data_IF_190428545974
#
_entry.id   IF_190428545974
#
_cell.length_a   1.000
_cell.length_b   1.000
_cell.length_c   1.000
_cell.angle_alpha   90.00
_cell.angle_beta   90.00
_cell.angle_gamma   90.00
#
_symmetry.space_group_name_H-M   'P 1'
#
loop_
_entity.id
_entity.type
_entity.pdbx_description
1 polymer ?
#
# COMPACT_ATOMS: atom_id res chain seq x y z
N UNK A 1 9.48 0.71 -61.86
CA UNK A 1 7.75 0.16 -61.59
C UNK A 1 7.79 -0.34 -60.25
N UNK A 2 7.32 0.44 -59.08
CA UNK A 2 6.92 0.09 -57.88
C UNK A 2 5.93 -0.47 -57.74
N UNK A 3 5.44 -1.63 -57.32
CA UNK A 3 4.07 -2.46 -57.14
C UNK A 3 3.55 -2.02 -55.66
N UNK A 4 2.58 -1.47 -55.55
CA UNK A 4 1.95 -1.07 -54.24
C UNK A 4 1.22 -2.54 -53.86
N UNK A 5 1.81 -2.51 -52.31
CA UNK A 5 0.98 -3.73 -51.75
C UNK A 5 -0.43 -3.67 -51.22
N UNK A 6 -1.13 -4.84 -51.62
CA UNK A 6 -2.22 -4.67 -51.34
C UNK A 6 -2.69 -5.01 -50.09
N UNK A 7 -3.45 -3.80 -49.82
CA UNK A 7 -4.63 -3.69 -47.69
C UNK A 7 -5.32 -5.49 -48.16
N UNK A 8 -4.94 -6.01 -46.81
CA UNK A 8 -5.72 -7.25 -46.44
C UNK A 8 -6.45 -6.08 -45.53
N UNK A 9 -7.94 -6.26 -45.99
CA UNK A 9 -9.30 -6.48 -44.67
C UNK A 9 -8.96 -7.12 -43.63
N UNK A 10 -9.14 -6.79 -41.90
CA UNK A 10 -9.63 -7.65 -41.15
C UNK A 10 -10.75 -8.07 -40.88
N UNK A 11 -10.72 -9.63 -40.78
CA UNK A 11 -11.87 -10.63 -40.32
C UNK A 11 -12.60 -9.99 -39.49
N UNK A 12 -13.83 -9.50 -38.92
CA UNK A 12 -14.76 -9.43 -38.38
C UNK A 12 -14.66 -11.00 -37.27
N UNK A 13 -14.41 -10.94 -35.93
CA UNK A 13 -14.84 -11.55 -35.07
C UNK A 13 -16.52 -11.96 -34.56
N UNK A 14 -16.66 -12.22 -34.90
CA UNK A 14 -18.38 -12.35 -34.01
C UNK A 14 -18.28 -12.40 -32.59
N UNK A 15 -19.01 -12.29 -31.77
CA UNK A 15 -19.26 -12.16 -30.52
C UNK A 15 -19.44 -13.95 -30.20
N UNK A 16 -18.86 -14.50 -29.05
CA UNK A 16 -19.38 -15.64 -27.93
C UNK A 16 -20.71 -15.38 -27.78
N UNK A 17 -21.33 -16.61 -27.74
CA UNK A 17 -23.17 -16.10 -26.72
C UNK A 17 -22.82 -16.60 -25.23
N UNK A 18 -23.14 -15.97 -24.43
CA UNK A 18 -22.61 -16.57 -22.88
C UNK A 18 -24.02 -17.63 -22.62
N UNK A 19 -23.65 -18.49 -21.63
CA UNK A 19 -24.96 -19.41 -21.51
C UNK A 19 -25.84 -18.50 -20.45
N UNK A 20 -27.13 -19.01 -21.14
CA UNK A 20 -28.04 -18.44 -20.40
C UNK A 20 -28.36 -19.81 -18.93
N UNK A 21 -28.34 -19.19 -17.79
CA UNK A 21 -28.70 -19.92 -16.32
C UNK A 21 -30.65 -19.73 -16.13
N UNK A 22 -31.04 -20.79 -16.38
CA UNK A 22 -32.71 -21.45 -16.21
C UNK A 22 -32.90 -21.21 -14.84
N UNK A 23 -33.27 -19.73 -14.33
CA UNK A 23 -34.09 -19.74 -12.95
C UNK A 23 -35.31 -20.12 -12.60
N UNK A 24 -35.21 -21.45 -12.48
CA UNK A 24 -36.80 -22.48 -12.24
C UNK A 24 -35.87 -23.25 -10.92
N UNK A 25 -35.88 -23.05 -9.28
CA UNK A 25 -35.84 -23.73 -8.41
C UNK A 25 -36.59 -23.49 -7.78
N UNK A 26 -37.91 -23.32 -7.05
CA UNK A 26 -38.58 -23.43 -6.36
C UNK A 26 -37.86 -24.05 -5.17
N UNK A 27 -37.67 -23.39 -3.73
CA UNK A 27 -37.74 -23.75 -2.47
C UNK A 27 -38.14 -23.11 -0.74
N UNK A 28 -39.99 -23.82 -1.21
CA UNK A 28 -40.57 -23.11 -0.53
C UNK A 28 -40.53 -23.57 1.36
N UNK A 29 -39.74 -22.88 2.22
CA UNK A 29 -40.06 -23.37 3.57
C UNK A 29 -40.50 -22.24 3.99
N UNK A 30 -41.36 -22.65 4.73
CA UNK A 30 -41.63 -21.20 5.42
C UNK A 30 -41.51 -21.65 6.47
N UNK A 31 -41.42 -20.90 7.40
CA UNK A 31 -40.92 -20.38 9.07
C UNK A 31 -42.47 -19.56 9.38
N UNK A 32 -43.82 -19.80 10.37
CA UNK A 32 -44.15 -19.10 11.04
C UNK A 32 -43.34 -18.63 12.04
N UNK A 33 -43.95 -17.17 11.98
CA UNK A 33 -43.57 -16.30 13.55
C UNK A 33 -44.88 -16.13 14.25
N UNK A 34 -45.02 -16.49 15.41
CA UNK A 34 -45.32 -16.41 16.50
C UNK A 34 -45.55 -14.92 17.05
N UNK A 35 -46.89 -14.60 17.06
CA UNK A 35 -47.18 -13.01 17.57
C UNK A 35 -47.52 -13.66 18.83
N UNK A 36 -46.62 -12.40 19.74
CA UNK A 36 -47.23 -12.70 21.44
C UNK A 36 -46.38 -11.26 22.11
N UNK A 37 -47.81 -10.72 22.31
CA UNK A 37 -48.00 -9.31 22.72
C UNK A 37 -47.11 -8.84 23.82
N UNK A 38 -46.43 -7.50 23.36
CA UNK A 38 -45.09 -6.72 24.29
C UNK A 38 -44.63 -5.45 23.83
N UNK A 39 -45.38 -4.76 22.93
CA UNK A 39 -44.66 -3.43 22.62
C UNK A 39 -44.09 -2.58 23.38
N UNK A 40 -42.82 -2.90 23.27
CA UNK A 40 -42.13 -1.63 23.78
C UNK A 40 -41.86 -0.47 22.94
N UNK A 41 -42.44 0.71 23.03
CA UNK A 41 -41.93 1.89 21.90
C UNK A 41 -40.23 2.34 22.06
N UNK A 42 -39.21 1.01 21.41
CA UNK A 42 -38.34 1.80 20.80
C UNK A 42 -38.29 3.09 20.29
N UNK A 43 -37.06 4.45 21.02
CA UNK A 43 -37.35 5.49 19.56
C UNK A 43 -36.70 4.85 18.29
N UNK A 44 -37.32 5.58 17.41
CA UNK A 44 -36.86 5.72 16.06
C UNK A 44 -35.51 5.85 16.36
N UNK A 45 -34.77 4.34 15.52
CA UNK A 45 -33.58 4.28 14.77
C UNK A 45 -33.46 4.82 14.05
N UNK A 46 -32.34 5.85 13.97
CA UNK A 46 -32.68 7.42 13.17
C UNK A 46 -32.32 6.24 11.50
N UNK A 47 -33.27 6.82 11.04
CA UNK A 47 -33.16 6.17 9.08
C UNK A 47 -31.61 6.28 9.08
N UNK A 48 -30.87 5.25 8.73
CA UNK A 48 -29.90 5.27 8.31
C UNK A 48 -29.69 5.54 7.03
N UNK A 49 -29.43 6.69 6.92
CA UNK A 49 -28.89 7.83 5.23
C UNK A 49 -27.98 6.23 4.68
N UNK A 50 -28.74 6.28 3.16
CA UNK A 50 -29.17 5.33 2.49
C UNK A 50 -27.61 5.42 1.86
N UNK A 51 -26.89 4.78 2.30
CA UNK A 51 -25.43 5.41 1.48
C UNK A 51 -25.11 5.03 0.08
N UNK A 52 -25.13 6.19 -0.47
CA UNK A 52 -25.21 6.37 -1.74
C UNK A 52 -24.31 5.06 -2.76
N UNK A 53 -24.96 4.91 -4.18
CA UNK A 53 -24.07 3.94 -4.10
C UNK A 53 -23.50 4.28 -4.80
N UNK A 54 -21.92 4.41 -4.78
CA UNK A 54 -20.50 4.38 -5.46
C UNK A 54 -20.67 3.58 -6.81
N UNK A 55 -20.72 4.66 -8.24
CA UNK A 55 -20.52 4.57 -9.46
C UNK A 55 -19.12 4.24 -10.02
N UNK A 56 -18.97 3.25 -10.61
CA UNK A 56 -17.42 3.36 -11.23
C UNK A 56 -16.91 5.03 -12.03
N UNK A 57 -18.28 5.34 -12.78
CA UNK A 57 -17.65 6.94 -13.10
C UNK A 57 -17.92 7.66 -12.13
N UNK A 58 -18.40 7.52 -10.98
CA UNK A 58 -17.88 8.90 -9.83
C UNK A 58 -16.37 8.37 -8.86
N UNK A 59 -15.73 6.92 -9.45
CA UNK A 59 -14.61 6.82 -8.87
C UNK A 59 -13.62 7.13 -9.59
N UNK A 60 -14.11 7.31 -11.47
CA UNK A 60 -13.53 7.89 -12.29
C UNK A 60 -13.48 9.37 -12.37
N UNK A 61 -14.06 10.06 -12.11
CA UNK A 61 -14.08 11.58 -11.49
C UNK A 61 -12.89 11.77 -10.56
N UNK A 62 -13.32 11.17 -9.38
CA UNK A 62 -12.70 11.22 -8.39
C UNK A 62 -10.96 11.25 -8.41
N UNK A 63 -10.76 9.70 -9.44
CA UNK A 63 -9.23 10.01 -9.95
C UNK A 63 -8.92 11.52 -10.77
N UNK A 64 -9.71 11.87 -11.28
CA UNK A 64 -9.25 12.97 -12.34
C UNK A 64 -9.03 14.16 -11.32
N UNK A 65 -10.12 14.26 -10.29
CA UNK A 65 -10.41 15.63 -9.92
C UNK A 65 -8.91 15.78 -8.82
N UNK A 66 -8.92 14.49 -8.33
CA UNK A 66 -7.95 14.50 -7.56
C UNK A 66 -5.82 14.53 -8.28
N UNK A 67 -6.36 14.04 -9.55
CA UNK A 67 -5.15 14.56 -10.49
C UNK A 67 -5.14 15.76 -10.84
N UNK A 68 -5.89 16.45 -10.90
CA UNK A 68 -5.87 18.34 -11.15
C UNK A 68 -5.50 18.83 -10.18
N UNK A 69 -6.04 18.70 -9.31
CA UNK A 69 -5.80 19.08 -7.74
C UNK A 69 -4.15 19.47 -7.36
N UNK A 70 -4.19 17.79 -7.55
CA UNK A 70 -2.55 18.12 -7.60
C UNK A 70 -1.56 18.99 -8.67
N UNK A 71 -2.32 18.75 -10.18
CA UNK A 71 -1.75 19.75 -11.55
C UNK A 71 -1.37 21.32 -10.44
N UNK A 72 -2.62 21.59 -10.13
CA UNK A 72 -3.22 23.35 -9.52
C UNK A 72 -2.11 23.19 -8.43
N UNK A 73 -1.95 22.17 -7.49
CA UNK A 73 -1.36 22.60 -6.07
C UNK A 73 0.33 22.69 -6.68
N UNK A 74 1.06 21.39 -7.47
CA UNK A 74 2.04 22.17 -8.44
C UNK A 74 2.53 23.70 -8.76
N UNK A 75 1.23 23.60 -9.79
CA UNK A 75 1.38 25.18 -10.85
C UNK A 75 1.45 26.10 -9.55
N UNK A 76 0.80 26.22 -8.75
CA UNK A 76 0.52 27.12 -7.23
C UNK A 76 2.06 27.27 -6.23
N UNK A 77 2.47 26.50 -6.51
CA UNK A 77 3.97 26.04 -5.38
C UNK A 77 5.19 26.95 -6.64
N UNK A 78 4.61 26.22 -8.18
CA UNK A 78 5.73 26.76 -9.01
C UNK A 78 5.61 28.26 -8.80
N UNK A 79 4.82 29.08 -9.09
CA UNK A 79 4.66 30.58 -9.04
C UNK A 79 4.78 31.30 -7.34
N UNK A 80 5.03 30.73 -6.88
CA UNK A 80 5.02 30.72 -4.95
C UNK A 80 4.11 31.38 -4.24
N UNK A 81 2.49 30.77 -4.91
CA UNK A 81 1.74 31.19 -4.15
C UNK A 81 1.34 29.93 -2.93
N UNK A 82 -0.20 30.02 -1.99
CA UNK A 82 -0.32 29.24 -1.43
C UNK A 82 -0.51 27.70 -1.14
N UNK A 83 -0.72 26.79 -1.00
CA UNK A 83 -1.43 25.52 -1.35
C UNK A 83 -1.96 24.68 -0.26
N UNK A 84 -3.16 24.82 -0.66
CA UNK A 84 -4.36 24.88 0.04
C UNK A 84 -4.25 23.50 0.91
N UNK A 85 -3.44 22.48 0.77
CA UNK A 85 -3.49 20.71 1.11
C UNK A 85 -2.45 21.17 2.46
N UNK A 86 -1.64 22.53 2.52
CA UNK A 86 -1.06 22.77 3.75
C UNK A 86 -1.59 23.65 4.58
N UNK A 87 -2.93 24.38 4.68
CA UNK A 87 -3.53 24.44 5.61
C UNK A 87 -3.90 23.98 7.07
N UNK A 88 -3.54 22.85 6.55
CA UNK A 88 -4.31 21.72 7.95
C UNK A 88 -3.31 21.88 8.82
N UNK A 89 -4.11 22.37 10.17
CA UNK A 89 -2.81 22.54 11.52
C UNK A 89 -2.86 21.18 11.88
N UNK A 90 -3.17 20.14 11.62
CA UNK A 90 -2.76 18.88 12.24
C UNK A 90 -1.32 18.10 11.75
N UNK A 91 -0.98 18.65 10.53
CA UNK A 91 0.28 18.34 9.96
C UNK A 91 1.54 18.63 10.79
N UNK A 92 2.51 17.70 11.43
CA UNK A 92 3.76 17.95 11.71
C UNK A 92 4.36 18.84 10.76
N UNK A 93 5.29 20.04 11.47
CA UNK A 93 6.09 21.00 10.39
C UNK A 93 7.22 19.83 10.46
N UNK A 94 8.07 20.53 8.84
CA UNK A 94 9.27 20.33 8.85
C UNK A 94 10.15 21.73 8.65
N UNK A 95 11.28 21.41 9.56
CA UNK A 95 12.21 22.28 9.19
C UNK A 95 13.49 21.81 8.48
N UNK A 96 14.52 23.09 7.65
CA UNK A 96 15.42 23.00 6.97
C UNK A 96 16.79 23.62 7.54
N UNK A 97 17.44 22.42 7.86
CA UNK A 97 19.29 23.19 7.99
C UNK A 97 20.06 23.78 6.97
N UNK A 98 20.21 24.89 6.81
CA UNK A 98 20.97 25.20 5.42
C UNK A 98 22.07 25.14 5.76
N UNK A 99 22.90 24.77 6.85
CA UNK A 99 24.32 24.35 6.89
C UNK A 99 24.41 23.01 6.85
N UNK A 100 23.79 22.25 7.25
CA UNK A 100 23.97 20.96 7.11
C UNK A 100 23.13 19.94 6.00
N UNK A 101 22.62 21.04 5.39
CA UNK A 101 21.51 20.91 3.89
C UNK A 101 20.52 19.35 4.08
N UNK A 102 20.06 19.74 5.58
CA UNK A 102 19.47 18.25 6.11
C UNK A 102 17.80 18.90 6.57
N UNK A 103 17.22 18.30 6.76
CA UNK A 103 15.22 18.46 6.72
C UNK A 103 15.62 17.62 8.60
N UNK A 104 15.08 18.48 9.30
CA UNK A 104 14.47 18.17 10.49
C UNK A 104 13.07 18.29 11.16
N UNK A 105 12.92 17.88 11.94
CA UNK A 105 11.60 18.15 12.69
C UNK A 105 11.94 18.25 14.38
N UNK A 106 11.20 19.12 14.68
CA UNK A 106 10.73 19.14 16.30
C UNK A 106 9.97 18.63 16.84
N UNK A 107 10.18 17.48 17.48
CA UNK A 107 8.63 16.42 18.33
C UNK A 107 9.74 16.29 19.87
N UNK A 108 8.72 16.79 20.62
CA UNK A 108 8.59 16.92 22.48
C UNK A 108 10.48 17.73 22.23
N UNK A 109 10.66 18.88 22.20
CA UNK A 109 11.34 19.75 22.62
C UNK A 109 13.14 18.79 22.37
N UNK A 110 13.46 18.27 21.29
CA UNK A 110 14.26 17.29 20.78
C UNK A 110 14.33 17.83 19.26
N UNK A 111 15.24 17.77 18.64
CA UNK A 111 15.33 18.10 17.21
C UNK A 111 16.10 16.49 16.48
N UNK A 112 15.06 15.96 15.67
CA UNK A 112 15.08 14.95 14.96
C UNK A 112 15.60 14.70 13.68
N UNK A 113 16.39 14.64 12.94
CA UNK A 113 16.94 14.83 11.27
C UNK A 113 15.82 13.84 10.61
N UNK A 114 15.61 14.05 9.59
CA UNK A 114 14.38 13.12 8.75
C UNK A 114 14.76 13.67 7.23
N UNK A 115 14.84 12.35 6.76
CA UNK A 115 14.81 12.27 5.20
C UNK A 115 13.46 12.11 4.38
N UNK A 116 13.54 12.24 3.08
CA UNK A 116 12.57 12.17 2.25
C UNK A 116 11.80 10.21 2.35
N UNK A 117 12.88 9.99 2.87
CA UNK A 117 12.03 7.95 3.08
C UNK A 117 10.73 8.28 4.27
N UNK A 118 11.55 9.36 5.42
CA UNK A 118 10.71 9.32 6.41
C UNK A 118 9.67 9.79 6.52
N UNK A 119 9.63 10.67 5.96
CA UNK A 119 8.53 11.09 5.54
C UNK A 119 7.30 10.80 4.63
N UNK A 120 7.79 9.96 3.58
CA UNK A 120 7.00 9.68 2.78
C UNK A 120 6.24 8.78 3.37
N UNK A 121 7.48 7.50 4.22
CA UNK A 121 6.79 6.48 4.53
C UNK A 121 5.59 6.17 6.18
N UNK A 122 5.56 7.87 6.39
CA UNK A 122 4.83 7.79 7.78
C UNK A 122 3.16 8.12 7.32
N UNK A 123 3.17 8.74 6.24
CA UNK A 123 2.00 8.68 5.83
C UNK A 123 1.30 7.07 6.15
N UNK A 124 1.53 6.15 5.89
CA UNK A 124 1.22 4.63 6.14
C UNK A 124 0.34 4.73 7.89
N UNK A 125 1.04 5.50 7.92
CA UNK A 125 0.73 5.67 10.07
C UNK A 125 -0.26 7.13 9.72
N UNK A 126 -0.86 7.44 9.21
CA UNK A 126 -1.70 8.66 9.27
C UNK A 126 -0.99 10.06 9.57
N UNK A 127 0.01 9.69 9.90
CA UNK A 127 1.51 10.94 9.67
C UNK A 127 1.54 11.65 8.60
N UNK A 128 1.05 13.11 8.77
CA UNK A 128 1.04 14.27 7.46
C UNK A 128 2.25 14.97 7.99
N UNK A 129 2.84 15.71 6.68
CA UNK A 129 3.80 16.95 6.88
C UNK A 129 3.18 18.35 6.39
N UNK A 130 3.98 18.90 6.93
CA UNK A 130 4.09 20.56 5.46
C UNK A 130 5.48 21.23 6.03
N UNK A 131 6.21 21.56 4.73
CA UNK A 131 7.24 22.03 4.95
C UNK A 131 6.87 23.94 5.80
N UNK A 132 7.76 24.16 6.51
CA UNK A 132 7.72 25.58 7.40
C UNK A 132 7.81 26.30 6.43
N UNK A 133 7.50 27.75 6.65
CA UNK A 133 7.35 28.78 5.58
C UNK A 133 8.40 29.41 5.20
N UNK A 134 9.74 29.14 6.10
CA UNK A 134 11.04 30.21 6.42
C UNK A 134 12.18 29.06 5.07
N UNK A 135 11.41 28.21 4.82
CA UNK A 135 12.27 27.23 4.28
C UNK A 135 12.75 27.87 2.58
N UNK A 136 13.60 28.50 2.43
CA UNK A 136 13.96 28.95 1.14
C UNK A 136 13.83 28.13 -0.07
N UNK A 137 13.69 28.93 -1.24
CA UNK A 137 13.92 28.12 -2.78
C UNK A 137 14.02 26.72 -3.16
N UNK A 138 15.05 25.84 -3.34
CA UNK A 138 14.65 24.63 -4.48
C UNK A 138 14.56 23.30 -2.94
N UNK A 139 14.84 23.51 -1.77
CA UNK A 139 14.84 22.86 -0.57
C UNK A 139 13.45 22.43 -0.50
N UNK A 140 12.31 23.75 0.20
CA UNK A 140 10.97 24.04 -0.43
C UNK A 140 10.19 23.10 -1.86
N UNK A 141 10.53 23.73 -2.54
CA UNK A 141 9.81 23.39 -3.70
C UNK A 141 9.76 21.66 -3.74
N UNK A 142 10.86 21.20 -3.42
CA UNK A 142 11.35 19.89 -3.74
C UNK A 142 10.66 18.62 -3.02
N UNK A 143 10.58 19.53 -1.38
CA UNK A 143 9.78 18.78 -0.33
C UNK A 143 8.28 18.96 -0.32
N UNK A 144 7.70 20.04 -0.91
CA UNK A 144 6.38 19.95 -0.74
C UNK A 144 5.86 19.62 -1.84
N UNK A 145 6.62 19.35 -3.65
CA UNK A 145 6.41 18.52 -4.31
C UNK A 145 5.88 16.99 -4.22
N UNK A 146 7.07 16.49 -3.33
CA UNK A 146 7.22 15.03 -2.97
C UNK A 146 5.99 14.55 -1.71
N UNK A 147 6.13 15.86 -1.23
CA UNK A 147 4.65 15.97 -0.29
C UNK A 147 2.89 15.05 -1.05
N UNK A 148 3.16 16.36 -1.69
CA UNK A 148 1.87 16.27 -2.48
C UNK A 148 1.43 15.33 -3.36
N UNK A 149 2.73 14.90 -3.94
CA UNK A 149 3.03 13.67 -4.98
C UNK A 149 2.87 12.56 -4.34
N UNK A 150 3.06 12.31 -3.06
CA UNK A 150 2.47 11.22 -2.41
C UNK A 150 1.37 10.56 -1.74
N UNK A 151 0.65 12.22 -1.26
CA UNK A 151 -0.70 12.21 -0.90
C UNK A 151 -1.31 11.94 -1.88
N UNK A 152 -1.25 12.50 -3.19
CA UNK A 152 -2.51 12.31 -4.40
C UNK A 152 -1.82 10.54 -4.93
N UNK A 153 -0.44 10.34 -4.94
CA UNK A 153 -0.62 8.78 -5.17
C UNK A 153 -1.30 7.60 -4.27
N UNK A 154 -1.34 8.06 -2.71
CA UNK A 154 -1.86 7.24 -1.98
C UNK A 154 -4.02 7.66 -2.33
N UNK A 155 -4.05 8.80 -2.03
CA UNK A 155 -5.66 8.68 -2.72
C UNK A 155 -5.88 7.81 -4.31
N UNK A 156 -4.94 7.94 -5.20
CA UNK A 156 -5.30 7.06 -6.07
C UNK A 156 -5.00 5.78 -6.26
N UNK A 157 -4.37 5.26 -5.37
CA UNK A 157 -3.97 4.08 -5.24
C UNK A 157 -5.47 3.37 -4.29
N UNK A 158 -5.78 4.38 -3.48
CA UNK A 158 -7.14 3.99 -2.76
C UNK A 158 -8.51 4.38 -3.21
N UNK A 159 -8.28 5.00 -4.66
CA UNK A 159 -9.70 4.77 -5.33
C UNK A 159 -9.52 3.84 -6.21
N UNK A 160 -8.55 3.63 -6.83
CA UNK A 160 -8.22 2.21 -7.73
C UNK A 160 -8.65 1.07 -6.90
N UNK A 161 -8.18 0.74 -5.60
CA UNK A 161 -8.76 -0.72 -5.26
C UNK A 161 -10.22 -0.27 -4.73
N UNK A 162 -10.95 0.54 -4.50
CA UNK A 162 -12.81 0.68 -4.43
C UNK A 162 -12.85 0.28 -6.08
N UNK A 163 -12.02 0.47 -7.13
CA UNK A 163 -12.75 0.49 -8.70
C UNK A 163 -12.27 -0.97 -8.48
N UNK A 164 -11.54 -1.85 -8.01
CA UNK A 164 -10.89 -3.41 -8.35
C UNK A 164 -12.31 -4.09 -7.75
N UNK A 165 -12.63 -3.76 -6.66
CA UNK A 165 -13.60 -4.12 -5.57
C UNK A 165 -14.89 -4.16 -6.41
N UNK A 166 -15.30 -3.24 -7.01
CA UNK A 166 -16.83 -2.85 -7.78
C UNK A 166 -16.50 -3.43 -9.17
N UNK A 167 -15.58 -4.00 -9.64
CA UNK A 167 -15.05 -4.90 -10.82
C UNK A 167 -15.44 -5.97 -10.66
N UNK A 168 -15.18 -6.48 -9.58
CA UNK A 168 -14.33 -8.19 -9.43
C UNK A 168 -15.93 -8.32 -8.83
N UNK A 169 -16.74 -7.67 -7.85
CA UNK A 169 -17.66 -8.25 -7.33
C UNK A 169 -19.06 -8.15 -8.76
N UNK A 170 -19.19 -7.24 -9.55
CA UNK A 170 -19.82 -7.12 -10.60
C UNK A 170 -19.82 -8.40 -11.78
N UNK A 171 -18.54 -9.01 -11.57
CA UNK A 171 -17.87 -10.20 -12.04
C UNK A 171 -18.42 -11.49 -11.60
N UNK A 172 -18.71 -11.38 -9.93
CA UNK A 172 -19.27 -12.76 -8.99
C UNK A 172 -17.88 -12.92 -8.42
N UNK A 173 -16.81 -12.19 -8.55
CA UNK A 173 -15.62 -12.13 -7.49
C UNK A 173 -15.66 -11.41 -6.20
N UNK A 174 -15.79 -12.28 -4.63
CA UNK A 174 -15.66 -11.11 -3.42
C UNK A 174 -13.74 -11.06 -3.67
N UNK A 175 -13.71 -9.62 -3.22
CA UNK A 175 -12.37 -9.46 -3.14
C UNK A 175 -12.14 -9.28 -1.39
N UNK A 176 -11.01 -9.10 -0.83
CA UNK A 176 -11.14 -8.67 0.94
C UNK A 176 -11.02 -7.30 0.41
N UNK A 177 -11.30 -6.87 2.20
CA UNK A 177 -11.24 -5.15 2.50
C UNK A 177 -10.20 -5.37 3.03
N UNK A 178 -8.87 -3.74 2.49
CA UNK A 178 -8.42 -3.57 3.35
C UNK A 178 -9.05 -2.71 4.70
N UNK A 179 -8.45 -3.22 5.57
CA UNK A 179 -7.90 -2.73 6.89
C UNK A 179 -7.63 -1.22 6.91
N UNK A 180 -8.56 0.13 7.88
CA UNK A 180 -7.79 1.42 8.18
C UNK A 180 -7.34 1.42 8.99
N UNK A 181 -5.86 1.79 9.17
CA UNK A 181 -5.70 2.22 10.68
C UNK A 181 -6.04 2.28 11.25
N UNK A 182 -7.38 3.62 11.63
CA UNK A 182 -8.37 3.73 12.37
C UNK A 182 -8.97 2.93 12.83
N UNK A 183 -9.33 1.34 11.94
CA UNK A 183 -9.91 0.67 12.64
C UNK A 183 -9.39 -0.66 13.18
N UNK A 184 -7.91 -0.86 13.01
CA UNK A 184 -6.72 -1.00 14.14
C UNK A 184 -6.84 -0.47 15.24
N UNK A 185 -6.43 0.55 14.97
CA UNK A 185 -6.19 1.39 16.77
C UNK A 185 -7.26 0.80 17.68
N UNK A 186 -8.68 0.96 16.67
CA UNK A 186 -9.94 1.08 17.87
C UNK A 186 -10.00 -0.44 18.09
N UNK A 187 -9.78 -1.40 17.42
CA UNK A 187 -9.64 -2.83 17.37
C UNK A 187 -8.16 -3.33 18.55
N UNK A 188 -7.55 -2.79 18.53
CA UNK A 188 -6.24 -2.56 19.44
C UNK A 188 -6.43 -2.95 20.70
N UNK A 189 -6.51 -4.25 21.34
CA UNK A 189 -6.31 -4.30 22.73
C UNK A 189 -4.94 -4.21 23.01
N UNK A 190 -4.46 -3.08 24.31
CA UNK A 190 -2.73 -3.95 24.41
C UNK A 190 -2.60 -4.79 24.61
N UNK A 191 -1.28 -5.20 23.88
CA UNK A 191 -1.06 -6.64 23.31
C UNK A 191 -0.73 -7.63 25.00
N UNK A 192 -0.45 -6.95 26.14
CA UNK A 192 -0.31 -7.50 27.59
C UNK A 192 -1.29 -8.12 27.77
N UNK A 193 -2.17 -7.85 28.06
CA UNK A 193 -3.80 -8.29 28.53
C UNK A 193 -4.19 -9.55 27.56
N UNK A 194 -4.09 -10.21 26.27
CA UNK A 194 -4.26 -11.25 25.79
C UNK A 194 -3.46 -11.84 24.20
N UNK A 195 -2.61 -12.53 24.56
CA UNK A 195 -1.55 -13.43 23.32
C UNK A 195 -2.81 -13.77 22.71
N UNK A 196 -3.70 -14.38 22.85
CA UNK A 196 -5.14 -14.95 22.54
C UNK A 196 -6.17 -14.19 21.76
N UNK A 197 -6.33 -13.36 22.18
CA UNK A 197 -7.47 -12.44 21.57
C UNK A 197 -7.41 -11.53 20.24
N UNK A 198 -8.43 -10.43 20.03
CA UNK A 198 -8.56 -9.99 18.29
C UNK A 198 -7.49 -9.19 17.88
N UNK A 199 -6.33 -8.45 19.03
CA UNK A 199 -5.09 -7.86 18.00
C UNK A 199 -4.20 -9.23 17.89
N UNK A 200 -4.24 -10.13 18.11
CA UNK A 200 -3.35 -11.17 17.16
C UNK A 200 -3.61 -11.01 15.81
N UNK A 201 -5.13 -10.78 15.38
CA UNK A 201 -5.11 -10.90 13.49
C UNK A 201 -4.86 -8.93 12.97
N UNK A 202 -4.68 -8.22 13.69
CA UNK A 202 -4.36 -7.29 13.12
C UNK A 202 -2.37 -7.26 13.71
N UNK A 203 -2.30 -8.13 14.16
CA UNK A 203 -0.40 -8.18 14.26
C UNK A 203 0.03 -8.41 12.94
N UNK A 204 -0.25 -9.15 12.01
CA UNK A 204 0.04 -9.60 10.79
C UNK A 204 0.32 -8.42 10.16
N UNK A 205 -1.37 -7.40 10.17
CA UNK A 205 -1.04 -6.34 9.30
C UNK A 205 -0.08 -5.02 9.88
N UNK A 206 -0.17 -5.06 11.03
CA UNK A 206 0.54 -4.05 11.45
C UNK A 206 2.07 -4.54 10.53
N UNK A 207 2.71 -5.64 11.15
CA UNK A 207 3.63 -6.03 10.74
C UNK A 207 4.31 -5.29 9.24
N UNK A 208 2.97 -6.02 8.66
CA UNK A 208 3.03 -5.98 6.92
C UNK A 208 3.57 -4.43 6.61
N UNK A 209 2.54 -3.64 7.52
CA UNK A 209 2.85 -2.32 7.52
C UNK A 209 4.43 -1.86 7.83
N UNK A 210 4.58 -1.90 8.82
CA UNK A 210 5.64 -1.62 9.38
C UNK A 210 6.97 -2.11 8.61
N UNK A 211 7.04 -3.35 7.99
CA UNK A 211 8.52 -3.64 7.44
C UNK A 211 8.34 -3.57 5.96
N UNK A 212 7.24 -3.03 5.28
CA UNK A 212 7.44 -2.29 4.05
C UNK A 212 7.50 -0.89 4.28
N UNK A 213 7.09 -0.01 5.22
CA UNK A 213 7.47 1.04 5.56
C UNK A 213 9.23 1.13 5.95
N UNK A 214 9.74 0.86 6.48
CA UNK A 214 10.84 0.11 7.17
C UNK A 214 11.68 0.23 5.99
N UNK A 215 11.10 -1.03 4.63
CA UNK A 215 12.11 -1.23 3.73
C UNK A 215 12.12 0.30 3.06
N UNK A 216 11.05 0.73 2.52
CA UNK A 216 10.74 2.52 2.02
C UNK A 216 11.66 3.04 2.01
N UNK A 217 11.71 3.62 3.75
CA UNK A 217 12.63 4.33 4.27
C UNK A 217 13.83 4.09 3.95
N UNK A 218 14.08 3.12 4.04
CA UNK A 218 15.94 2.57 4.13
C UNK A 218 16.49 2.67 2.54
N UNK A 219 15.61 2.28 1.24
CA UNK A 219 15.46 2.53 -0.06
C UNK A 219 16.18 3.70 -0.10
N UNK A 220 14.59 4.38 0.18
CA UNK A 220 14.81 6.18 -0.15
C UNK A 220 15.73 7.19 0.74
N UNK A 221 15.96 6.98 1.68
CA UNK A 221 17.33 8.32 2.49
C UNK A 221 18.67 7.60 2.14
N UNK A 222 18.63 6.15 1.73
CA UNK A 222 19.87 5.81 1.34
C UNK A 222 20.33 5.48 -0.24
N UNK A 223 19.03 5.47 -1.01
CA UNK A 223 19.21 5.62 -2.89
C UNK A 223 19.66 4.09 -2.95
N UNK A 224 18.91 3.42 -2.60
CA UNK A 224 19.24 2.27 -2.69
C UNK A 224 18.63 1.94 -4.00
N UNK A 225 18.95 0.72 -4.69
CA UNK A 225 18.80 0.24 -6.62
C UNK A 225 17.42 -0.52 -6.40
N UNK A 226 16.32 -0.21 -5.23
CA UNK A 226 15.37 -0.70 -5.34
C UNK A 226 14.18 -0.22 -4.93
N UNK A 227 12.91 -0.24 -4.90
CA UNK A 227 11.93 0.32 -4.83
C UNK A 227 10.52 -0.71 -4.50
N UNK A 228 10.17 -0.28 -3.05
CA UNK A 228 8.93 -0.98 -2.56
C UNK A 228 7.66 -0.16 -2.78
N UNK A 229 6.52 -1.39 -3.54
CA UNK A 229 5.13 -1.01 -4.08
C UNK A 229 4.06 -1.73 -3.25
N UNK A 230 3.06 -0.82 -3.23
CA UNK A 230 2.29 -1.83 -2.63
C UNK A 230 1.66 -2.40 -3.49
N UNK A 231 1.12 -3.44 -2.65
CA UNK A 231 -0.08 -3.90 -3.91
C UNK A 231 -1.23 -3.68 -4.04
N UNK A 232 -2.35 -3.68 -4.72
CA UNK A 232 -3.83 -3.32 -4.92
C UNK A 232 -3.98 -4.33 -4.07
N UNK A 233 -5.39 -4.10 -3.97
CA UNK A 233 -6.38 -5.43 -3.11
C UNK A 233 -6.30 -6.91 -3.79
N UNK A 234 -6.24 -6.79 -5.38
CA UNK A 234 -6.59 -7.86 -6.24
C UNK A 234 -5.45 -8.42 -6.30
N UNK A 235 -3.83 -8.12 -6.00
CA UNK A 235 -2.95 -8.84 -5.42
C UNK A 235 -2.51 -9.62 -4.30
N UNK A 236 -3.51 -8.80 -3.41
CA UNK A 236 -3.14 -9.15 -1.96
C UNK A 236 -3.89 -10.11 -2.12
N UNK A 237 -5.23 -10.47 -2.76
CA UNK A 237 -6.63 -11.16 -2.05
C UNK A 237 -6.41 -12.48 -3.12
N UNK A 238 -5.88 -12.12 -4.18
CA UNK A 238 -5.61 -13.54 -5.17
C UNK A 238 -4.72 -14.01 -5.30
N UNK A 239 -3.35 -12.79 -5.35
CA UNK A 239 -1.98 -13.30 -5.51
C UNK A 239 -1.54 -13.56 -4.21
N UNK A 240 -1.89 -12.94 -3.12
CA UNK A 240 -1.52 -13.63 -1.83
C UNK A 240 -0.03 -13.11 -1.58
N UNK A 241 -0.23 -11.70 -1.49
CA UNK A 241 1.84 -11.15 -1.34
C UNK A 241 1.20 -9.76 -1.10
N UNK A 242 1.68 -9.27 -0.12
CA UNK A 242 1.72 -8.20 1.17
C UNK A 242 2.08 -6.90 -0.16
N UNK A 243 3.53 -6.72 -0.62
CA UNK A 243 4.00 -6.05 -1.33
C UNK A 243 5.12 -6.76 -2.34
N UNK A 244 5.52 -5.46 -2.78
CA UNK A 244 6.32 -5.83 -3.80
C UNK A 244 7.77 -4.94 -4.13
N UNK A 245 8.93 -5.72 -4.28
CA UNK A 245 9.86 -5.55 -4.71
C UNK A 245 10.57 -5.17 -5.91
N UNK A 246 10.72 -3.69 -6.59
CA UNK A 246 11.30 -3.58 -7.80
C UNK A 246 12.65 -2.89 -8.33
N UNK A 247 13.56 -4.36 -8.19
CA UNK A 247 14.88 -3.90 -8.53
C UNK A 247 15.27 -3.13 -9.99
N UNK A 248 16.25 -2.07 -9.55
CA UNK A 248 16.56 -0.95 -10.78
C UNK A 248 17.80 -2.00 -11.35
N UNK A 249 17.48 -2.33 -12.38
CA UNK A 249 18.67 -3.04 -13.15
C UNK A 249 18.84 -1.60 -14.02
N UNK A 250 19.90 -1.38 -13.66
CA UNK A 250 20.82 -0.29 -14.88
C UNK A 250 21.28 -0.67 -15.94
N UNK A 251 20.73 -0.94 -17.07
CA UNK A 251 20.42 -1.13 -17.84
C UNK A 251 20.74 -0.12 -19.02
N UNK A 252 22.20 0.64 -18.63
CA UNK A 252 22.89 1.53 -19.72
C UNK A 252 23.24 0.55 -20.90
N UNK A 253 22.39 0.48 -21.75
CA UNK A 253 22.85 -0.78 -22.95
C UNK A 253 21.47 -0.32 -24.08
N UNK A 254 22.16 -0.27 -25.72
CA UNK A 254 20.68 -0.30 -25.88
C UNK A 254 21.04 -1.23 -26.89
N UNK A 255 19.51 -1.30 -26.69
CA UNK A 255 18.93 -2.95 -26.92
C UNK A 255 18.42 -2.49 -28.61
N UNK A 256 19.44 -3.23 -29.38
CA UNK A 256 19.51 -3.97 -30.93
C UNK A 256 18.03 -4.89 -30.88
N UNK A 257 17.26 -4.76 -31.41
CA UNK A 257 15.56 -5.25 -31.65
C UNK A 257 16.41 -6.38 -32.72
N UNK A 258 16.54 -7.51 -31.94
CA UNK A 258 16.64 -8.93 -33.21
C UNK A 258 15.07 -9.05 -33.39
N UNK A 259 14.67 -9.39 -34.07
CA UNK A 259 13.20 -9.92 -34.65
C UNK A 259 13.41 -11.27 -34.23
N UNK A 260 12.29 -11.75 -33.82
CA UNK A 260 12.00 -13.36 -33.40
C UNK A 260 11.64 -13.37 -31.94
N UNK A 261 12.24 -12.51 -30.85
CA UNK A 261 11.68 -13.05 -29.77
C UNK A 261 10.63 -12.18 -29.40
N UNK A 262 9.59 -12.81 -28.75
CA UNK A 262 8.26 -12.27 -28.08
C UNK A 262 8.92 -11.90 -26.75
N UNK A 263 9.44 -10.03 -26.72
CA UNK A 263 9.49 -9.82 -26.06
C UNK A 263 8.18 -9.64 -24.66
N UNK A 264 8.18 -10.73 -23.91
CA UNK A 264 7.37 -10.74 -22.64
C UNK A 264 8.92 -9.73 -21.75
N UNK A 265 7.56 -8.49 -21.24
CA UNK A 265 7.91 -7.00 -20.20
C UNK A 265 8.69 -8.53 -18.83
N UNK A 266 10.36 -8.55 -18.77
CA UNK A 266 10.92 -9.13 -18.50
C UNK A 266 10.36 -8.71 -16.76
N UNK A 267 9.52 -9.35 -15.71
CA UNK A 267 9.11 -9.10 -14.76
C UNK A 267 10.80 -8.84 -13.63
N UNK A 268 10.33 -7.40 -13.29
CA UNK A 268 11.53 -7.31 -12.74
C UNK A 268 10.58 -6.82 -11.26
N UNK A 269 10.14 -7.52 -11.06
CA UNK A 269 9.72 -7.72 -9.78
C UNK A 269 9.16 -8.87 -8.50
N UNK A 270 9.73 -8.61 -7.67
CA UNK A 270 8.95 -9.68 -6.67
C UNK A 270 8.06 -9.58 -5.39
N UNK A 271 7.71 -10.29 -5.74
CA UNK A 271 5.88 -10.24 -4.31
C UNK A 271 6.68 -10.61 -3.63
N UNK A 272 6.53 -10.41 -2.19
CA UNK A 272 6.92 -10.42 -0.78
C UNK A 272 5.70 -10.53 -0.25
N UNK A 273 5.95 -12.18 0.68
CA UNK A 273 4.44 -12.66 1.35
C UNK A 273 5.19 -12.38 2.85
N UNK A 274 5.01 -11.90 3.93
CA UNK A 274 5.14 -11.51 4.92
C UNK A 274 4.66 -12.31 6.00
N UNK A 275 4.96 -12.98 7.22
CA UNK A 275 4.05 -13.56 8.14
C UNK A 275 4.69 -14.00 9.33
N UNK A 276 4.09 -13.69 10.82
CA UNK A 276 4.46 -13.63 12.05
C UNK A 276 3.82 -14.88 12.33
N UNK A 277 4.86 -16.09 12.60
CA UNK A 277 4.14 -17.70 12.24
C UNK A 277 4.93 -18.13 13.28
N UNK A 278 4.77 -18.76 14.46
CA UNK A 278 4.72 -20.62 14.56
C UNK A 278 5.14 -21.63 13.61
N UNK A 279 6.28 -22.41 13.85
CA UNK A 279 6.42 -23.15 12.61
C UNK A 279 5.54 -24.15 11.58
N UNK A 280 4.01 -24.31 12.54
CA UNK A 280 3.09 -24.76 12.32
C UNK A 280 2.30 -24.61 10.85
N UNK A 281 2.20 -23.18 10.89
CA UNK A 281 1.58 -22.26 9.72
C UNK A 281 2.36 -21.98 8.40
N UNK A 282 3.49 -21.82 8.63
CA UNK A 282 4.69 -21.45 7.77
C UNK A 282 4.53 -22.35 6.17
N UNK A 283 4.27 -23.83 6.95
CA UNK A 283 4.20 -24.56 5.52
C UNK A 283 2.51 -24.66 5.26
N UNK A 284 1.49 -24.15 5.77
CA UNK A 284 0.32 -23.57 5.23
C UNK A 284 0.38 -22.31 4.22
N UNK A 285 1.36 -21.20 4.66
CA UNK A 285 1.76 -20.34 3.68
C UNK A 285 2.35 -20.76 2.91
N UNK A 286 3.16 -21.58 2.91
CA UNK A 286 4.13 -21.81 1.48
C UNK A 286 3.14 -22.54 0.10
N UNK A 287 2.01 -22.96 0.96
CA UNK A 287 1.40 -24.32 -0.04
C UNK A 287 0.31 -23.50 -0.57
N UNK A 288 -0.33 -22.01 -0.15
CA UNK A 288 -0.96 -21.08 -0.39
C UNK A 288 -0.16 -20.61 -1.73
N UNK A 289 1.08 -20.50 -1.11
CA UNK A 289 1.83 -19.18 -2.16
C UNK A 289 2.62 -20.58 -3.40
N UNK A 290 2.86 -21.71 -2.80
CA UNK A 290 2.84 -22.79 -4.20
C UNK A 290 2.00 -22.85 -5.37
N UNK A 291 0.43 -23.04 -4.52
CA UNK A 291 -0.61 -23.41 -5.11
C UNK A 291 -1.01 -21.71 -6.65
N UNK A 292 -0.60 -20.49 -5.52
CA UNK A 292 -0.87 -19.56 -6.46
C UNK A 292 0.14 -19.41 -7.41
N UNK A 293 1.49 -19.72 -7.40
CA UNK A 293 2.08 -19.97 -8.48
C UNK A 293 2.47 -20.76 -9.53
N UNK A 294 1.67 -21.88 -9.33
CA UNK A 294 1.28 -22.89 -10.23
C UNK A 294 0.14 -22.26 -10.75
N UNK A 295 -1.01 -22.11 -10.24
CA UNK A 295 -2.64 -21.59 -10.81
C UNK A 295 -2.05 -20.46 -11.93
N UNK A 296 -1.31 -19.85 -11.86
CA UNK A 296 -1.23 -17.98 -12.23
C UNK A 296 0.21 -18.01 -13.00
N UNK A 297 0.83 -19.11 -13.47
CA UNK A 297 2.11 -19.14 -13.89
C UNK A 297 2.58 -18.37 -14.47
N UNK A 298 2.03 -18.24 -15.57
CA UNK A 298 2.18 -17.41 -16.96
C UNK A 298 1.53 -15.81 -16.80
N UNK A 299 0.41 -15.86 -15.67
CA UNK A 299 -0.14 -14.71 -15.56
C UNK A 299 0.22 -13.80 -14.52
N UNK A 300 0.91 -14.69 -13.45
CA UNK A 300 1.36 -13.96 -12.71
C UNK A 300 2.13 -12.49 -12.12
N UNK A 301 1.77 -11.36 -11.61
CA UNK A 301 2.14 -10.20 -12.07
C UNK A 301 3.93 -9.79 -11.94
N UNK A 302 3.97 -10.79 -11.07
CA UNK A 302 5.44 -10.47 -10.56
C UNK A 302 5.91 -11.92 -10.94
N UNK A 303 7.60 -11.70 -11.14
CA UNK A 303 8.55 -13.03 -11.41
C UNK A 303 8.78 -14.03 -10.33
N UNK A 304 8.67 -13.69 -9.09
CA UNK A 304 8.31 -14.94 -8.30
C UNK A 304 7.78 -14.52 -6.88
N UNK A 305 7.03 -14.95 -5.80
CA UNK A 305 6.58 -14.88 -4.49
C UNK A 305 8.01 -15.10 -3.34
N UNK A 306 8.49 -14.39 -2.61
CA UNK A 306 9.26 -15.09 -1.62
C UNK A 306 8.31 -14.47 0.10
N UNK A 307 8.92 -16.18 0.53
CA UNK A 307 7.49 -16.18 2.01
C UNK A 307 9.03 -15.66 2.87
N UNK A 308 8.50 -14.45 3.58
CA UNK A 308 9.02 -14.50 4.77
C UNK A 308 8.73 -14.90 6.10
N UNK A 309 9.10 -15.57 7.05
CA UNK A 309 8.43 -15.83 8.28
C UNK A 309 9.27 -15.32 9.20
N UNK A 310 9.00 -14.58 10.50
CA UNK A 310 9.83 -14.02 11.63
C UNK A 310 8.82 -14.71 12.78
N UNK A 311 9.51 -15.07 13.57
CA UNK A 311 9.03 -15.21 15.08
C UNK A 311 9.87 -14.42 15.91
N UNK A 312 8.67 -13.09 16.18
CA UNK A 312 9.59 -12.04 17.10
C UNK A 312 7.58 -11.38 17.47
N UNK A 313 7.59 -11.14 18.84
CA UNK A 313 6.78 -10.33 19.40
C UNK A 313 7.12 -8.61 19.72
N UNK A 314 8.29 -8.22 18.79
CA UNK A 314 8.63 -6.90 18.61
C UNK A 314 7.78 -6.11 17.90
N UNK A 315 7.24 -6.36 16.94
CA UNK A 315 5.61 -5.61 16.21
C UNK A 315 4.94 -5.30 17.18
N UNK A 316 4.25 -6.24 17.98
CA UNK A 316 3.38 -5.44 19.05
C UNK A 316 3.93 -4.77 20.12
N UNK A 317 4.88 -5.06 20.47
CA UNK A 317 5.71 -4.11 21.42
C UNK A 317 5.87 -2.05 21.04
N UNK A 318 6.39 -2.49 20.10
CA UNK A 318 6.82 -1.25 19.10
C UNK A 318 5.65 -0.65 18.33
N UNK A 319 4.78 -1.46 18.30
CA UNK A 319 2.82 -0.57 17.94
C UNK A 319 2.36 -0.03 19.06
N UNK A 320 2.32 -0.82 20.27
CA UNK A 320 2.00 -0.42 21.91
C UNK A 320 2.70 0.87 21.87
N UNK A 321 3.95 1.19 21.86
CA UNK A 321 4.97 1.88 22.13
C UNK A 321 4.76 3.30 21.46
N UNK A 322 4.64 2.78 20.35
CA UNK A 322 4.03 4.25 19.32
C UNK A 322 2.55 4.67 19.52
N UNK A 323 1.85 3.86 20.24
CA UNK A 323 0.42 4.61 20.48
C UNK A 323 0.39 5.00 22.00
N UNK A 324 1.35 4.58 22.73
CA UNK A 324 1.46 5.12 24.25
C UNK A 324 2.46 6.16 24.48
N UNK A 325 3.05 7.08 23.27
CA UNK A 325 3.70 7.83 22.88
C UNK A 325 3.13 8.89 22.11
N UNK A 326 1.77 8.78 21.85
CA UNK A 326 0.48 9.79 21.07
C UNK A 326 1.33 9.59 19.34
N UNK A 327 1.88 8.50 19.03
CA UNK A 327 2.30 8.16 17.61
C UNK A 327 3.31 9.17 17.00
N UNK A 328 4.23 9.14 17.55
CA UNK A 328 5.70 10.14 17.36
C UNK A 328 5.73 9.69 15.38
N UNK A 329 6.32 10.59 15.29
CA UNK A 329 7.31 10.71 14.01
C UNK A 329 8.37 9.50 13.81
N UNK A 330 8.23 8.35 12.38
CA UNK A 330 8.71 7.34 12.11
C UNK A 330 8.18 6.12 12.38
N UNK A 331 7.06 6.09 12.73
CA UNK A 331 6.17 4.46 12.90
C UNK A 331 6.46 3.85 13.86
N UNK A 332 5.82 2.84 14.20
CA UNK A 332 5.85 1.81 15.18
C UNK A 332 7.59 1.10 14.42
N UNK A 333 7.95 0.87 13.39
CA UNK A 333 8.97 0.05 13.00
C UNK A 333 10.51 1.13 13.86
N UNK A 334 10.29 2.44 14.04
CA UNK A 334 11.50 2.85 14.66
C UNK A 334 11.53 2.32 16.06
N UNK A 335 10.50 1.47 17.01
CA UNK A 335 10.96 0.77 17.99
C UNK A 335 11.54 -0.49 17.82
N UNK A 336 11.11 -1.05 16.73
CA UNK A 336 12.18 -2.30 16.43
C UNK A 336 13.41 -1.91 16.51
N UNK A 337 14.39 -3.42 17.13
CA UNK A 337 15.75 -3.70 17.39
C UNK A 337 16.35 -3.51 16.29
N UNK A 338 17.58 -2.61 16.65
CA UNK A 338 18.29 -2.96 14.87
C UNK A 338 18.81 -4.10 13.94
N UNK A 339 18.74 -5.50 15.33
CA UNK A 339 18.97 -6.44 14.87
C UNK A 339 17.81 -6.91 14.03
N UNK A 340 16.17 -7.22 14.45
CA UNK A 340 15.22 -6.98 13.51
C UNK A 340 15.70 -6.33 12.29
N UNK A 341 15.40 -5.19 12.06
CA UNK A 341 15.75 -4.24 11.06
C UNK A 341 16.77 -5.08 10.11
N UNK A 342 17.84 -5.15 10.57
CA UNK A 342 18.70 -5.35 9.54
C UNK A 342 18.53 -7.14 9.09
N UNK A 343 18.03 -8.00 10.32
CA UNK A 343 17.47 -8.93 9.22
C UNK A 343 16.26 -9.54 8.55
N UNK A 344 15.47 -8.08 8.86
CA UNK A 344 14.48 -8.35 7.66
C UNK A 344 15.09 -7.67 6.63
N UNK A 345 16.18 -6.24 6.06
CA UNK A 345 16.73 -6.12 4.86
C UNK A 345 17.45 -7.26 4.51
N UNK A 346 18.09 -7.56 5.09
CA UNK A 346 19.19 -8.82 4.58
C UNK A 346 17.94 -10.08 4.04
N UNK A 347 17.05 -10.44 4.47
CA UNK A 347 16.07 -11.17 4.01
C UNK A 347 14.99 -11.20 3.26
N UNK A 348 15.04 -10.22 2.75
CA UNK A 348 14.27 -9.15 1.51
C UNK A 348 15.22 -8.64 0.42
N UNK A 349 16.40 -8.70 0.82
CA UNK A 349 17.41 -7.90 -0.41
C UNK A 349 18.18 -9.14 -0.78
N UNK A 350 18.23 -10.10 -0.13
CA UNK A 350 19.08 -11.60 0.06
C UNK A 350 18.90 -11.74 -2.23
N UNK A 351 19.72 -11.94 -2.78
CA UNK A 351 20.41 -12.38 -4.08
C UNK A 351 19.39 -11.61 -5.27
N UNK A 352 19.04 -10.44 -4.32
CA UNK A 352 17.87 -9.18 -5.29
C UNK A 352 18.81 -8.11 -5.41
N UNK A 353 19.70 -7.35 -4.23
CA UNK A 353 20.17 -5.84 -4.50
C UNK A 353 21.48 -6.27 -3.21
N UNK A 354 22.58 -5.87 -4.20
CA UNK A 354 23.85 -5.11 -2.85
C UNK A 354 23.60 -4.45 -2.19
N UNK A 355 23.50 -4.84 -0.51
CA UNK A 355 23.40 -3.30 0.33
C UNK A 355 24.79 -3.12 0.94
N UNK A 356 25.57 -1.69 0.78
CA UNK A 356 26.63 -1.54 1.22
C UNK A 356 26.72 -1.60 2.57
N UNK A 357 27.96 -2.21 3.53
CA UNK A 357 27.66 -2.31 4.65
C UNK A 357 27.45 -1.11 5.87
N UNK A 358 27.71 -0.04 5.09
CA UNK A 358 27.51 1.21 5.84
C UNK A 358 26.11 1.71 5.77
N UNK A 359 25.34 0.89 4.76
CA UNK A 359 23.67 1.59 5.43
C UNK A 359 23.04 0.16 6.74
N UNK A 360 23.83 -1.18 6.71
CA UNK A 360 23.59 -2.01 8.07
C UNK A 360 23.48 -0.87 9.10
N UNK A 361 25.18 -0.59 9.10
CA UNK A 361 25.76 0.87 10.14
C UNK A 361 24.92 2.18 10.72
N UNK A 362 24.11 2.28 9.69
CA UNK A 362 23.21 3.26 10.14
C UNK A 362 21.94 2.76 10.41
N UNK A 363 21.59 1.68 10.73
CA UNK A 363 20.12 1.12 11.06
C UNK A 363 20.42 1.11 12.25
N UNK A 364 19.62 2.11 13.26
CA UNK A 364 19.69 2.17 14.80
C UNK A 364 18.26 1.98 15.27
#
# INVERSE_FOLDING_TARGET
MIKEPKLHKPLEKEPEKRPEIDPTLDDKSGIETWEGEGGTVYPEKPKKKRKEKITLEKLATQKRDRLEALRLAIKKLDEGGLVKEFEDRTRKVIYFDEENQQYFLEERGQRKNVGMGDIVSDYAWGIKYVPDYEIIGPAYRTLAKRILTNETRRDIESIYDRELVKTYIEGGIMLGGKQSLHSVERGWKKWRYSPQGKGVMFLGFIAEIAVRELLNRVALNNKLDFTVLRTSIVEDSIYKYDFKIRVHQGNRGVKIKQEGIKYGKKKNEIGIQFGLIRPKYSKKKAEVIKNVKEKFRDRLPVRDILLITMQTEEFAHAFNKWLELGEPSGGPEQFLSPELKKAILKAVTEKLVDIPQGVFDKIT
#
